data_IF_171765215363
#
_entry.id   IF_171765215363
#
_cell.length_a   1.000
_cell.length_b   1.000
_cell.length_c   1.000
_cell.angle_alpha   90.00
_cell.angle_beta   90.00
_cell.angle_gamma   90.00
#
_symmetry.space_group_name_H-M   'P 1'
#
loop_
_entity.id
_entity.type
_entity.pdbx_description
1 polymer ?
#
# COMPACT_ATOMS: atom_id res chain seq x y z
N UNK A 1 -9.29 -4.85 1.54
CA UNK A 1 -8.76 -5.69 2.76
C UNK A 1 -9.02 -6.86 2.38
N UNK A 2 -8.16 -7.96 1.87
CA UNK A 2 -9.05 -9.18 1.57
C UNK A 2 -8.57 -10.48 3.23
N UNK A 3 -9.68 -10.86 3.12
CA UNK A 3 -9.79 -12.20 4.59
C UNK A 3 -10.52 -13.43 3.83
N UNK A 4 -9.86 -14.63 4.66
CA UNK A 4 -10.77 -15.89 4.23
C UNK A 4 -11.47 -16.01 5.35
N UNK A 5 -13.23 -16.14 4.60
CA UNK A 5 -14.30 -16.85 5.47
C UNK A 5 -14.22 -17.94 5.31
N UNK A 6 -14.42 -18.80 6.28
CA UNK A 6 -14.89 -20.32 6.76
C UNK A 6 -16.02 -20.46 7.08
N UNK A 7 -17.10 -21.24 6.17
CA UNK A 7 -18.34 -20.93 6.54
C UNK A 7 -18.41 -22.29 7.09
N UNK A 8 -19.10 -22.65 8.24
CA UNK A 8 -19.49 -23.48 9.61
C UNK A 8 -21.53 -23.55 9.45
N UNK A 9 -21.77 -24.09 9.22
CA UNK A 9 -23.26 -23.99 8.98
C UNK A 9 -23.99 -22.55 8.69
N UNK A 10 -24.91 -22.07 9.48
CA UNK A 10 -25.13 -20.82 9.31
C UNK A 10 -24.02 -19.56 9.95
N UNK A 11 -22.92 -19.72 10.15
CA UNK A 11 -22.04 -19.18 10.75
C UNK A 11 -20.94 -18.36 9.51
N UNK A 12 -20.34 -17.66 9.41
CA UNK A 12 -18.98 -17.43 9.12
C UNK A 12 -18.50 -16.80 9.88
N UNK A 13 -16.77 -17.18 9.93
CA UNK A 13 -15.67 -17.26 10.86
C UNK A 13 -14.46 -16.66 10.01
N UNK A 14 -13.79 -15.90 10.17
CA UNK A 14 -12.54 -15.05 9.95
C UNK A 14 -11.56 -16.81 10.33
N UNK A 15 -11.02 -16.94 8.85
CA UNK A 15 -9.55 -17.95 9.11
C UNK A 15 -8.36 -17.44 8.48
N UNK A 16 -7.89 -16.68 9.62
CA UNK A 16 -6.33 -16.36 9.25
C UNK A 16 -6.53 -14.83 9.71
N UNK A 17 -5.38 -14.06 8.75
CA UNK A 17 -5.32 -12.58 8.91
C UNK A 17 -6.21 -11.76 7.95
N UNK A 18 -6.27 -10.68 8.19
CA UNK A 18 -6.90 -9.90 7.52
C UNK A 18 -5.81 -8.65 6.93
N UNK A 19 -5.96 -8.60 5.49
CA UNK A 19 -4.78 -8.06 4.84
C UNK A 19 -5.19 -6.94 3.97
N UNK A 20 -4.82 -5.96 4.05
CA UNK A 20 -4.78 -4.56 3.78
C UNK A 20 -4.46 -4.87 2.56
N UNK A 21 -5.07 -3.86 1.39
CA UNK A 21 -5.20 -4.00 -0.05
C UNK A 21 -5.44 -2.50 -0.83
N UNK A 22 -5.08 -1.85 -1.52
CA UNK A 22 -6.01 -0.87 -2.26
C UNK A 22 -6.77 -1.59 -3.46
N UNK A 23 -7.58 -1.07 -3.09
CA UNK A 23 -9.03 -1.08 -3.99
C UNK A 23 -8.80 -1.94 -5.32
N UNK A 24 -7.71 -1.14 -5.97
CA UNK A 24 -7.77 -1.41 -7.46
C UNK A 24 -6.99 -3.19 -7.51
N UNK A 25 -6.00 -2.44 -6.98
CA UNK A 25 -5.19 -4.32 -6.67
C UNK A 25 -5.92 -5.67 -6.00
N UNK A 26 -7.01 -5.00 -4.89
CA UNK A 26 -7.90 -6.27 -4.77
C UNK A 26 -8.80 -6.66 -5.71
N UNK A 27 -9.33 -5.66 -6.16
CA UNK A 27 -9.72 -6.27 -7.41
C UNK A 27 -9.74 -7.24 -8.92
N UNK A 28 -8.17 -7.00 -8.91
CA UNK A 28 -7.38 -7.73 -9.83
C UNK A 28 -7.08 -8.58 -9.44
N UNK A 29 -6.66 -8.53 -8.30
CA UNK A 29 -6.46 -10.40 -7.39
C UNK A 29 -7.82 -11.48 -7.24
N UNK A 30 -8.71 -10.81 -6.99
CA UNK A 30 -9.92 -11.50 -6.73
C UNK A 30 -10.20 -12.22 -8.17
N UNK A 31 -10.09 -11.09 -9.74
CA UNK A 31 -10.12 -12.01 -10.80
C UNK A 31 -9.32 -12.59 -10.85
N UNK A 32 -7.96 -12.54 -10.53
CA UNK A 32 -7.10 -13.50 -10.69
C UNK A 32 -7.27 -14.80 -9.81
N UNK A 33 -7.98 -15.04 -9.13
CA UNK A 33 -7.86 -15.27 -7.94
C UNK A 33 -9.42 -16.36 -8.02
N UNK A 34 -10.32 -15.98 -8.92
CA UNK A 34 -11.32 -16.77 -9.61
C UNK A 34 -11.12 -17.28 -10.92
N UNK A 35 -10.39 -16.33 -11.70
CA UNK A 35 -9.61 -17.48 -12.75
C UNK A 35 -9.19 -18.73 -12.55
N UNK A 36 -7.67 -18.42 -11.63
CA UNK A 36 -7.18 -19.63 -11.39
C UNK A 36 -8.02 -21.01 -10.62
N UNK A 37 -8.75 -20.27 -9.67
CA UNK A 37 -9.98 -21.35 -9.53
C UNK A 37 -10.63 -21.94 -10.59
N UNK A 38 -11.01 -21.49 -11.90
CA UNK A 38 -12.09 -22.25 -12.83
C UNK A 38 -11.09 -23.06 -13.65
N UNK A 39 -9.97 -22.90 -13.66
CA UNK A 39 -9.06 -23.41 -14.51
C UNK A 39 -8.19 -24.75 -13.66
N UNK A 40 -8.10 -24.82 -12.54
CA UNK A 40 -7.89 -25.76 -11.52
C UNK A 40 -8.97 -27.00 -11.50
N UNK A 41 -10.21 -26.52 -11.21
CA UNK A 41 -11.34 -27.02 -11.28
C UNK A 41 -11.75 -27.98 -12.62
N UNK A 42 -11.52 -27.19 -13.29
CA UNK A 42 -11.74 -27.64 -14.89
C UNK A 42 -10.87 -29.38 -15.05
N UNK A 43 -10.11 -29.74 -14.34
CA UNK A 43 -9.07 -30.44 -14.62
C UNK A 43 -9.17 -31.72 -14.24
N UNK A 44 -9.15 -32.59 -14.63
CA UNK A 44 -9.78 -34.42 -14.98
C UNK A 44 -8.64 -34.88 -13.30
N UNK A 45 -7.72 -33.98 -12.32
CA UNK A 45 -6.95 -34.41 -11.41
C UNK A 45 -6.89 -33.07 -10.88
N UNK A 46 -7.14 -32.45 -10.11
CA UNK A 46 -7.16 -31.18 -9.62
C UNK A 46 -5.84 -31.14 -8.72
N UNK A 47 -4.67 -30.14 -8.57
CA UNK A 47 -3.31 -30.50 -7.44
C UNK A 47 -3.89 -29.10 -6.70
N UNK A 48 -4.66 -28.51 -6.71
CA UNK A 48 -4.97 -27.56 -6.14
C UNK A 48 -6.25 -27.20 -5.60
N UNK A 49 -6.78 -27.25 -4.10
CA UNK A 49 -8.42 -26.75 -3.69
C UNK A 49 -8.19 -25.16 -3.82
N UNK A 50 -9.94 -24.85 -4.09
CA UNK A 50 -10.25 -22.94 -4.11
C UNK A 50 -9.29 -22.45 -2.80
N UNK A 51 -9.60 -22.82 -1.75
CA UNK A 51 -9.10 -22.54 -0.33
C UNK A 51 -7.54 -22.48 -0.38
N UNK A 52 -6.82 -23.23 -0.93
CA UNK A 52 -5.27 -23.58 -1.04
C UNK A 52 -5.13 -21.84 -2.23
N UNK A 53 -5.86 -22.32 -3.33
CA UNK A 53 -5.50 -21.06 -3.87
C UNK A 53 -5.51 -19.95 -3.75
N UNK A 54 -6.81 -19.28 -2.77
CA UNK A 54 -7.42 -17.81 -1.96
C UNK A 54 -6.18 -17.64 -1.37
N UNK A 55 -5.58 -18.72 -0.39
CA UNK A 55 -4.48 -18.48 0.80
C UNK A 55 -3.59 -17.89 -0.14
N UNK A 56 -2.75 -18.53 -0.83
CA UNK A 56 -1.50 -18.36 -1.24
C UNK A 56 -1.33 -17.29 -2.08
N UNK A 57 -2.36 -16.73 -2.71
CA UNK A 57 -2.79 -15.47 -3.70
C UNK A 57 -2.66 -14.43 -3.21
N UNK A 58 -4.05 -14.63 -1.82
CA UNK A 58 -4.09 -13.06 -0.94
C UNK A 58 -2.63 -13.16 -0.02
N UNK A 59 -1.82 -14.04 0.26
CA UNK A 59 -0.83 -14.02 1.98
C UNK A 59 0.12 -13.40 0.54
N UNK A 60 0.96 -13.83 -0.83
CA UNK A 60 1.39 -13.63 -1.58
C UNK A 60 1.34 -11.97 -1.89
N UNK A 61 0.28 -11.88 -2.22
CA UNK A 61 0.03 -10.29 -3.30
C UNK A 61 0.26 -9.21 -2.55
N UNK A 62 -0.32 -9.51 -0.96
CA UNK A 62 0.03 -8.66 0.04
C UNK A 62 1.32 -8.43 0.38
N UNK A 63 2.34 -9.64 0.43
CA UNK A 63 3.46 -9.86 0.99
C UNK A 63 4.14 -9.04 -0.03
N UNK A 64 3.97 -8.92 -1.51
CA UNK A 64 4.59 -8.15 -2.40
C UNK A 64 3.74 -7.02 -2.35
N UNK A 65 3.38 -6.66 -2.21
CA UNK A 65 2.76 -4.40 -1.87
C UNK A 65 3.11 -4.23 -0.56
N UNK A 66 3.97 -5.11 0.00
CA UNK A 66 4.93 -4.26 1.34
C UNK A 66 6.26 -3.94 1.14
N UNK A 67 6.51 -5.42 0.42
CA UNK A 67 7.82 -5.40 -0.13
C UNK A 67 8.56 -4.73 -1.67
N UNK A 68 7.47 -4.64 -2.91
CA UNK A 68 7.37 -3.80 -3.33
C UNK A 68 6.63 -3.12 -3.83
N UNK A 69 5.99 -1.55 -2.94
CA UNK A 69 4.69 -0.99 -2.61
C UNK A 69 4.51 -0.67 -4.08
N UNK A 70 3.43 -1.10 -4.62
CA UNK A 70 2.98 -0.31 -6.29
C UNK A 70 2.93 1.04 -6.15
N UNK A 71 3.89 1.67 -7.36
CA UNK A 71 3.94 3.18 -7.45
C UNK A 71 2.78 4.06 -7.41
N UNK A 72 2.84 5.10 -6.30
CA UNK A 72 1.41 5.99 -6.21
C UNK A 72 0.67 6.25 -7.40
N UNK A 73 -0.49 6.18 -7.18
CA UNK A 73 -1.36 6.63 -8.22
C UNK A 73 -1.20 7.78 -9.06
N UNK A 74 -1.25 7.74 -10.70
CA UNK A 74 -1.23 9.06 -11.33
C UNK A 74 -2.25 10.25 -10.58
N UNK A 75 -1.90 11.54 -10.21
CA UNK A 75 -3.13 12.30 -10.08
C UNK A 75 -3.31 13.20 -11.20
N UNK A 76 -4.51 12.94 -11.74
CA UNK A 76 -5.27 13.43 -12.59
C UNK A 76 -5.59 14.91 -12.47
N UNK A 77 -5.52 16.14 -13.13
CA UNK A 77 -5.82 17.20 -13.05
C UNK A 77 -7.36 16.87 -13.14
N UNK A 78 -8.46 17.90 -12.24
CA UNK A 78 -10.23 17.18 -12.94
C UNK A 78 -10.74 17.94 -13.92
N UNK A 79 -9.99 18.73 -14.29
CA UNK A 79 -10.44 20.01 -15.25
C UNK A 79 -9.78 19.53 -16.28
N UNK A 80 -8.28 19.45 -16.93
CA UNK A 80 -7.59 19.38 -18.27
C UNK A 80 -7.77 17.74 -18.03
N UNK A 81 -7.72 17.21 -17.39
CA UNK A 81 -7.83 15.17 -17.88
C UNK A 81 -5.97 15.12 -17.95
N UNK A 82 -5.11 16.19 -17.86
CA UNK A 82 -3.83 15.70 -17.84
C UNK A 82 -3.21 15.51 -16.46
N UNK A 83 -2.11 14.75 -16.42
CA UNK A 83 -1.39 14.50 -15.39
C UNK A 83 -1.23 15.68 -14.82
N UNK A 84 -1.69 15.83 -13.34
CA UNK A 84 -1.14 16.89 -12.39
C UNK A 84 0.39 16.90 -12.40
N UNK A 85 1.31 17.73 -12.65
CA UNK A 85 2.59 18.07 -12.89
C UNK A 85 2.54 19.45 -12.56
N UNK A 86 2.92 20.00 -11.24
CA UNK A 86 3.43 21.16 -11.51
C UNK A 86 4.50 21.55 -11.97
N UNK A 87 4.34 22.83 -13.14
CA UNK A 87 4.89 23.03 -14.13
C UNK A 87 5.30 24.54 -13.76
N UNK A 88 6.84 24.80 -13.55
CA UNK A 88 7.06 26.23 -13.58
C UNK A 88 7.70 26.48 -14.71
N UNK A 89 7.30 27.61 -15.17
CA UNK A 89 8.35 28.61 -16.54
C UNK A 89 9.17 29.61 -15.66
N UNK A 90 10.41 29.82 -16.22
CA UNK A 90 10.76 30.85 -15.90
C UNK A 90 10.96 32.31 -16.64
N UNK A 91 11.10 33.49 -16.72
CA UNK A 91 11.12 34.69 -17.62
C UNK A 91 11.50 35.24 -17.01
N UNK A 92 12.72 36.04 -17.80
CA UNK A 92 13.32 37.19 -17.54
C UNK A 92 11.83 38.03 -17.92
N UNK A 93 12.40 39.34 -17.33
CA UNK A 93 11.55 40.17 -17.48
C UNK A 93 12.05 41.67 -17.55
N UNK A 94 12.43 42.38 -18.29
CA UNK A 94 13.23 43.72 -18.74
C UNK A 94 12.67 45.28 -18.40
N UNK A 95 11.26 45.24 -18.15
CA UNK A 95 10.60 46.03 -17.63
C UNK A 95 9.59 45.66 -16.92
N UNK A 96 9.42 45.99 -15.48
CA UNK A 96 8.69 44.99 -14.63
C UNK A 96 7.08 46.34 -14.47
N UNK A 97 7.60 47.99 -14.35
CA UNK A 97 6.11 48.44 -14.23
C UNK A 97 5.46 48.73 -15.13
N UNK A 98 5.83 48.25 -16.76
CA UNK A 98 5.29 48.29 -17.27
C UNK A 98 4.62 46.83 -17.90
N UNK A 99 5.49 45.70 -16.96
CA UNK A 99 4.38 44.26 -17.29
C UNK A 99 3.22 44.72 -15.99
N UNK A 100 3.94 45.04 -15.01
CA UNK A 100 2.44 45.16 -13.52
C UNK A 100 1.38 46.44 -14.69
N UNK A 101 1.53 47.22 -14.85
CA UNK A 101 0.57 47.87 -15.59
C UNK A 101 -0.37 47.18 -16.86
N UNK A 102 0.44 46.26 -17.93
CA UNK A 102 -0.25 45.22 -18.63
C UNK A 102 -1.16 43.94 -17.53
N UNK A 103 -0.77 43.49 -16.70
CA UNK A 103 -1.03 42.56 -15.97
C UNK A 103 -2.42 43.58 -14.95
N UNK A 104 -2.56 44.32 -14.17
CA UNK A 104 -3.41 45.47 -13.91
C UNK A 104 -4.30 45.40 -15.03
N UNK A 105 -4.03 45.60 -16.21
CA UNK A 105 -5.34 45.80 -17.38
C UNK A 105 -5.96 44.70 -17.56
N UNK A 106 -5.60 43.53 -17.42
CA UNK A 106 -6.38 42.36 -17.71
C UNK A 106 -7.58 42.29 -15.91
N UNK A 107 -8.92 41.91 -16.88
CA UNK A 107 -9.89 41.66 -16.02
C UNK A 107 -10.47 39.99 -15.07
N UNK A 108 -8.83 39.59 -15.97
CA UNK A 108 -8.94 37.77 -15.39
C UNK A 108 -7.76 37.50 -14.56
N UNK A 109 -7.30 38.67 -14.14
CA UNK A 109 -5.71 38.67 -13.53
C UNK A 109 -6.22 39.56 -12.21
N UNK A 110 -6.09 38.87 -10.61
CA UNK A 110 -5.78 39.31 -9.38
C UNK A 110 -4.54 39.06 -8.97
N UNK A 111 -4.09 40.96 -8.36
CA UNK A 111 -3.28 40.36 -7.86
C UNK A 111 -3.55 39.69 -6.23
N UNK A 112 -2.91 38.99 -5.58
CA UNK A 112 -2.71 38.77 -4.70
C UNK A 112 -1.79 39.23 -3.65
N UNK A 113 -0.86 39.77 -4.13
CA UNK A 113 0.42 40.08 -2.90
C UNK A 113 1.57 41.11 -4.01
N UNK A 114 2.11 41.77 -3.60
CA UNK A 114 2.92 42.80 -3.90
C UNK A 114 3.96 42.13 -5.33
N UNK A 115 3.71 41.12 -5.05
CA UNK A 115 4.87 40.22 -5.86
C UNK A 115 4.23 39.02 -6.66
N UNK A 116 3.03 39.26 -6.24
CA UNK A 116 2.01 37.72 -6.63
C UNK A 116 1.04 38.07 -7.51
N UNK A 117 0.62 37.47 -8.98
CA UNK A 117 -0.97 38.02 -9.21
C UNK A 117 -1.17 36.34 -9.88
N UNK A 118 -2.73 36.00 -9.64
CA UNK A 118 -3.14 34.73 -9.97
C UNK A 118 -4.41 34.95 -11.51
N UNK A 119 -3.30 34.74 -12.34
CA UNK A 119 -4.18 34.42 -13.66
C UNK A 119 -5.54 33.67 -13.53
N UNK A 120 -6.95 33.88 -13.58
CA UNK A 120 -7.65 33.22 -13.19
C UNK A 120 -8.92 33.05 -14.34
N UNK A 121 -10.12 32.13 -14.42
CA UNK A 121 -10.69 32.06 -15.20
C UNK A 121 -12.05 31.95 -14.30
N UNK A 122 -13.31 32.99 -14.94
CA UNK A 122 -14.71 33.07 -13.74
C UNK A 122 -15.30 31.53 -14.24
N UNK A 123 -15.59 30.89 -13.45
CA UNK A 123 -17.00 29.65 -13.35
C UNK A 123 -18.13 30.61 -13.86
N UNK A 124 -18.23 30.86 -12.27
CA UNK A 124 -19.50 32.10 -12.61
C UNK A 124 -19.03 33.21 -11.66
N UNK A 125 -20.17 33.79 -10.78
CA UNK A 125 -20.50 35.17 -10.36
C UNK A 125 -19.61 35.01 -8.71
N UNK A 126 -19.51 33.82 -8.20
CA UNK A 126 -18.67 33.80 -7.05
C UNK A 126 -17.62 32.97 -6.99
N UNK A 127 -17.51 31.74 -7.98
CA UNK A 127 -16.52 30.99 -8.33
C UNK A 127 -15.39 31.83 -9.47
N UNK A 128 -14.40 31.50 -9.09
CA UNK A 128 -12.64 31.81 -10.13
C UNK A 128 -11.73 30.57 -10.03
N UNK A 129 -11.23 30.30 -10.97
CA UNK A 129 -10.15 28.90 -11.45
C UNK A 129 -8.80 29.68 -11.79
N UNK A 130 -7.89 30.00 -10.69
CA UNK A 130 -6.20 29.93 -11.02
C UNK A 130 -6.29 28.88 -12.12
N UNK A 131 -5.63 29.72 -13.17
CA UNK A 131 -5.02 28.97 -14.34
C UNK A 131 -3.68 29.21 -14.30
N UNK A 132 -2.80 30.02 -13.77
CA UNK A 132 -1.44 29.91 -13.53
C UNK A 132 -0.82 30.87 -11.96
N UNK A 133 -0.54 31.16 -11.63
CA UNK A 133 0.14 31.55 -10.64
C UNK A 133 1.45 32.59 -10.74
N UNK A 134 1.80 34.04 -11.00
CA UNK A 134 2.82 34.85 -11.50
C UNK A 134 3.48 34.86 -9.67
N UNK A 135 4.73 34.81 -9.94
CA UNK A 135 5.59 35.57 -8.96
C UNK A 135 6.84 36.13 -9.37
N UNK A 136 7.10 37.51 -8.77
CA UNK A 136 8.09 38.02 -9.14
C UNK A 136 9.54 37.35 -8.07
N UNK A 137 10.32 36.58 -8.52
CA UNK A 137 11.14 36.36 -7.76
C UNK A 137 12.42 37.65 -7.40
N UNK A 138 12.92 38.09 -8.00
CA UNK A 138 13.92 39.00 -8.13
C UNK A 138 13.73 40.72 -9.32
N UNK A 139 14.33 41.49 -9.28
CA UNK A 139 13.94 42.64 -10.33
C UNK A 139 14.08 42.47 -11.58
N UNK A 140 14.21 41.00 -11.96
CA UNK A 140 14.51 40.65 -13.15
C UNK A 140 13.89 39.20 -13.53
N UNK A 141 13.81 38.35 -12.69
CA UNK A 141 12.86 37.28 -13.04
C UNK A 141 11.49 36.92 -12.46
N UNK A 142 10.78 36.82 -13.01
CA UNK A 142 9.30 36.09 -12.99
C UNK A 142 9.16 34.33 -12.81
N UNK A 143 8.44 33.57 -12.07
CA UNK A 143 8.17 32.40 -12.22
C UNK A 143 6.75 32.29 -12.55
N UNK A 144 6.33 31.34 -13.22
CA UNK A 144 4.47 31.38 -13.61
C UNK A 144 5.01 29.85 -13.61
N UNK A 145 3.98 29.61 -12.38
CA UNK A 145 3.42 27.94 -12.03
C UNK A 145 2.32 27.62 -12.60
N UNK A 146 1.67 26.43 -13.01
CA UNK A 146 1.15 25.99 -13.68
C UNK A 146 0.62 24.67 -13.10
N UNK A 147 -0.30 24.09 -12.68
CA UNK A 147 -0.90 22.49 -12.51
C UNK A 147 -0.73 21.52 -13.29
N UNK A 148 -0.36 21.86 -14.69
CA UNK A 148 -0.34 20.78 -15.49
C UNK A 148 0.96 21.21 -16.70
N UNK A 149 1.62 20.91 -17.52
CA UNK A 149 2.27 21.04 -18.41
C UNK A 149 1.18 21.71 -20.10
N UNK A 150 0.00 21.22 -20.19
CA UNK A 150 -0.55 22.08 -20.94
C UNK A 150 -1.42 23.07 -20.35
N UNK A 151 -1.45 23.35 -19.40
CA UNK A 151 -1.84 25.06 -18.51
C UNK A 151 -0.40 25.78 -18.76
N UNK A 152 0.48 25.31 -18.23
CA UNK A 152 1.88 25.59 -18.58
C UNK A 152 2.21 26.38 -20.36
N UNK A 153 2.05 25.66 -20.78
CA UNK A 153 1.80 25.67 -22.21
C UNK A 153 0.90 26.94 -22.72
N UNK A 154 -0.59 27.10 -22.58
CA UNK A 154 -1.55 28.03 -22.35
C UNK A 154 -0.91 29.43 -22.10
N UNK A 155 -0.65 29.57 -20.67
CA UNK A 155 -0.17 30.38 -20.16
C UNK A 155 1.16 31.20 -20.80
N UNK A 156 1.88 30.20 -21.49
CA UNK A 156 3.22 31.26 -21.81
C UNK A 156 2.64 31.59 -23.23
N UNK A 157 1.82 31.21 -24.00
CA UNK A 157 1.09 31.52 -25.25
C UNK A 157 0.50 32.51 -25.45
N UNK A 158 0.01 32.87 -24.03
CA UNK A 158 -1.15 34.13 -23.28
C UNK A 158 -0.02 35.16 -22.84
N UNK A 159 0.70 34.89 -22.03
CA UNK A 159 2.00 35.78 -21.94
C UNK A 159 2.61 36.70 -22.74
N UNK A 160 2.77 35.86 -24.05
CA UNK A 160 3.49 35.83 -25.29
C UNK A 160 3.00 37.27 -26.32
N UNK A 161 1.51 36.77 -25.93
CA UNK A 161 0.58 37.57 -26.79
C UNK A 161 0.37 38.49 -26.26
N UNK A 162 0.76 38.64 -24.61
CA UNK A 162 0.00 39.87 -23.76
C UNK A 162 1.36 40.87 -23.39
N UNK A 163 2.59 40.14 -23.44
CA UNK A 163 3.79 41.12 -23.06
C UNK A 163 5.03 40.67 -23.59
N UNK A 164 4.93 39.79 -25.11
CA UNK A 164 5.99 39.47 -25.55
C UNK A 164 7.37 40.24 -25.84
N UNK A 165 7.46 41.38 -25.57
CA UNK A 165 8.59 42.18 -26.09
C UNK A 165 9.23 42.22 -24.59
N UNK A 166 8.50 42.23 -23.43
CA UNK A 166 9.36 42.50 -21.85
C UNK A 166 9.43 41.19 -21.23
N UNK A 167 8.98 39.66 -21.72
CA UNK A 167 8.86 38.51 -21.26
C UNK A 167 9.73 37.48 -22.55
N UNK A 168 10.95 37.34 -21.95
CA UNK A 168 12.01 36.18 -22.33
C UNK A 168 11.44 34.68 -21.39
N UNK A 169 11.32 33.46 -21.96
CA UNK A 169 11.09 32.57 -21.19
C UNK A 169 12.61 32.17 -21.05
N UNK A 170 13.06 31.80 -20.11
CA UNK A 170 14.34 31.15 -19.86
C UNK A 170 14.43 29.69 -19.37
N UNK A 171 13.12 29.05 -19.18
CA UNK A 171 13.55 27.64 -18.47
C UNK A 171 12.47 27.41 -17.38
N UNK A 172 11.77 25.46 -18.19
CA UNK A 172 10.95 25.12 -17.45
C UNK A 172 11.85 24.25 -16.43
N UNK A 173 10.86 24.05 -15.10
CA UNK A 173 10.96 22.88 -14.09
C UNK A 173 9.82 22.36 -14.16
N UNK A 174 9.35 20.82 -13.54
CA UNK A 174 8.26 20.22 -14.00
C UNK A 174 8.11 19.11 -12.61
N UNK A 175 7.81 19.69 -11.67
CA UNK A 175 7.55 18.28 -10.64
C UNK A 175 6.31 17.43 -10.42
N UNK A 176 6.46 16.70 -9.99
CA UNK A 176 5.73 15.60 -9.51
C UNK A 176 5.16 15.32 -8.30
N UNK A 177 4.41 15.57 -8.08
CA UNK A 177 4.15 14.93 -6.46
C UNK A 177 3.95 14.24 -6.02
N UNK A 178 4.33 12.72 -7.00
CA UNK A 178 4.68 11.25 -6.86
C UNK A 178 5.95 11.02 -6.68
N UNK A 179 6.90 12.14 -6.91
CA UNK A 179 8.40 11.69 -6.43
C UNK A 179 8.31 12.24 -5.09
N UNK A 180 7.84 13.25 -4.74
CA UNK A 180 8.55 13.46 -3.25
C UNK A 180 7.08 12.28 -2.44
N UNK A 181 6.43 12.01 -2.89
CA UNK A 181 5.37 11.25 -1.93
C UNK A 181 6.08 9.51 -1.90
N UNK A 182 6.99 9.06 -3.12
CA UNK A 182 8.27 8.10 -3.41
C UNK A 182 9.42 8.28 -2.62
N UNK A 183 9.62 9.65 -2.64
CA UNK A 183 11.37 9.96 -1.38
C UNK A 183 10.38 9.40 0.07
N UNK A 184 9.48 10.20 0.52
CA UNK A 184 8.74 10.10 1.40
C UNK A 184 8.58 8.39 1.83
N UNK A 185 7.87 7.91 0.93
CA UNK A 185 7.82 6.27 1.03
C UNK A 185 9.25 5.14 1.25
N UNK A 186 10.06 5.78 0.42
CA UNK A 186 11.36 5.00 0.35
C UNK A 186 12.04 5.39 1.65
N UNK A 187 12.10 7.17 2.37
CA UNK A 187 12.62 7.62 3.10
C UNK A 187 12.07 6.82 5.09
N UNK A 188 10.98 6.76 4.82
CA UNK A 188 10.73 5.58 6.02
C UNK A 188 11.11 4.34 5.71
N UNK A 189 11.25 3.54 7.05
CA UNK A 189 12.71 2.79 7.10
C UNK A 189 11.54 1.78 6.68
N UNK A 190 11.30 1.32 5.24
CA UNK A 190 11.37 -0.19 4.73
C UNK A 190 11.60 -0.78 5.36
N UNK A 191 11.22 -2.95 5.94
CA UNK A 191 11.73 -3.78 6.35
C UNK A 191 12.40 -4.10 4.74
N UNK A 192 13.77 -3.93 5.28
CA UNK A 192 15.03 -3.81 3.72
C UNK A 192 14.36 -4.85 3.09
N UNK A 193 13.94 -4.50 1.46
CA UNK A 193 14.00 -5.65 0.39
C UNK A 193 15.61 -5.51 -0.08
N UNK A 194 16.06 -6.45 0.39
CA UNK A 194 16.82 -7.28 -0.87
C UNK A 194 16.63 -8.43 -0.89
N UNK A 195 16.43 -8.40 -2.59
CA UNK A 195 15.95 -9.14 -3.63
C UNK A 195 15.74 -11.13 -2.68
N UNK A 196 14.98 -11.16 -2.17
CA UNK A 196 14.84 -12.90 -1.89
C UNK A 196 15.73 -13.54 -2.67
N UNK A 197 16.71 -13.76 -2.40
CA UNK A 197 17.42 -15.08 -2.60
C UNK A 197 17.43 -15.31 -0.96
N UNK A 198 17.11 -16.36 -0.61
CA UNK A 198 17.27 -16.55 1.28
C UNK A 198 18.43 -16.37 1.38
N UNK A 199 19.30 -15.37 1.65
CA UNK A 199 20.64 -15.49 2.11
C UNK A 199 20.19 -15.63 4.28
N UNK A 200 19.65 -15.48 4.47
CA UNK A 200 19.06 -16.20 5.61
C UNK A 200 19.71 -17.63 5.97
N UNK A 201 21.34 -17.68 6.60
CA UNK A 201 21.06 -19.10 6.54
C UNK A 201 20.27 -20.00 7.34
N UNK A 202 20.23 -21.12 6.68
CA UNK A 202 19.06 -22.08 7.06
C UNK A 202 19.19 -22.04 9.06
N UNK A 203 20.53 -22.38 9.57
CA UNK A 203 20.44 -22.10 10.96
C UNK A 203 19.40 -20.80 11.68
N UNK A 204 19.92 -19.81 11.03
CA UNK A 204 19.36 -18.81 11.60
C UNK A 204 17.73 -18.39 11.59
N UNK A 205 17.84 -18.45 10.43
CA UNK A 205 15.81 -19.18 9.90
C UNK A 205 15.24 -19.86 10.89
N UNK A 206 15.95 -21.36 11.19
CA UNK A 206 15.75 -21.96 12.40
C UNK A 206 16.21 -21.60 13.79
N UNK A 207 16.46 -21.04 14.38
CA UNK A 207 16.95 -20.27 15.24
C UNK A 207 15.53 -18.99 16.01
N UNK A 208 15.30 -18.45 15.01
CA UNK A 208 14.04 -17.36 14.86
C UNK A 208 13.17 -18.50 15.28
N UNK A 209 12.50 -19.03 14.19
CA UNK A 209 11.53 -19.85 14.03
C UNK A 209 11.26 -20.62 15.18
N UNK A 210 12.49 -21.21 15.84
CA UNK A 210 12.17 -21.78 17.19
C UNK A 210 12.24 -21.06 18.31
N UNK A 211 12.73 -19.91 18.36
CA UNK A 211 12.36 -19.23 19.67
C UNK A 211 11.24 -18.54 19.79
N UNK A 212 10.65 -18.05 17.88
CA UNK A 212 9.05 -17.91 18.35
C UNK A 212 8.12 -18.86 18.81
N UNK A 213 8.56 -20.03 18.17
CA UNK A 213 7.53 -21.09 18.39
C UNK A 213 7.57 -21.60 20.25
N UNK A 214 8.67 -21.29 20.67
CA UNK A 214 9.21 -21.51 21.84
C UNK A 214 8.22 -20.71 22.91
N UNK A 215 8.39 -19.56 22.45
CA UNK A 215 7.38 -17.98 23.06
C UNK A 215 6.22 -18.39 22.88
N UNK A 216 5.87 -18.18 22.13
CA UNK A 216 4.25 -18.54 21.56
C UNK A 216 3.58 -19.83 22.38
N UNK A 217 3.94 -20.88 22.10
CA UNK A 217 3.87 -22.43 22.62
C UNK A 217 4.29 -22.87 24.24
N UNK A 218 4.65 -21.40 24.78
CA UNK A 218 4.88 -21.17 26.27
C UNK A 218 3.81 -20.25 26.96
N UNK A 219 3.13 -19.21 26.00
CA UNK A 219 2.14 -18.60 26.33
C UNK A 219 0.67 -19.40 26.17
N UNK A 220 0.75 -20.13 25.35
CA UNK A 220 -0.21 -20.81 24.57
C UNK A 220 -1.27 -21.54 25.87
N UNK A 221 -0.73 -22.29 26.48
CA UNK A 221 -1.69 -23.61 27.60
C UNK A 221 -2.57 -22.18 28.34
N UNK A 222 -2.31 -20.85 28.66
CA UNK A 222 -3.29 -19.95 29.78
C UNK A 222 -3.92 -19.02 28.90
N UNK A 223 -3.93 -19.26 27.24
CA UNK A 223 -4.68 -19.26 26.27
C UNK A 223 -6.17 -19.75 26.28
N UNK A 224 -7.36 -19.27 26.39
CA UNK A 224 -8.68 -19.10 25.95
C UNK A 224 -8.76 -19.44 24.66
N UNK A 225 -9.18 -21.18 24.71
CA UNK A 225 -9.84 -21.62 23.03
C UNK A 225 -11.30 -22.04 22.79
N UNK A 226 -11.46 -21.18 21.66
CA UNK A 226 -13.05 -22.18 21.29
C UNK A 226 -12.74 -23.66 20.87
N UNK A 227 -11.95 -24.20 20.50
CA UNK A 227 -11.69 -26.02 20.66
C UNK A 227 -11.94 -26.45 22.13
N UNK A 228 -12.47 -25.37 22.92
CA UNK A 228 -12.00 -25.74 24.05
C UNK A 228 -13.23 -25.32 24.93
N UNK A 229 -14.21 -25.06 24.15
CA UNK A 229 -14.96 -23.85 24.61
C UNK A 229 -15.31 -22.98 25.68
N UNK A 230 -13.75 -22.08 24.80
CA UNK A 230 -13.62 -21.08 25.69
C UNK A 230 -12.80 -21.21 27.00
N UNK A 231 -12.06 -22.68 27.37
CA UNK A 231 -11.02 -23.15 28.28
C UNK A 231 -9.83 -23.07 27.72
N UNK A 232 -8.56 -22.92 28.61
CA UNK A 232 -7.55 -22.88 28.58
C UNK A 232 -7.48 -24.11 28.49
N UNK A 233 -5.91 -24.85 27.62
CA UNK A 233 -5.44 -26.37 27.91
C UNK A 233 -4.99 -26.83 29.35
N UNK A 234 -4.02 -25.64 29.99
CA UNK A 234 -4.23 -25.82 31.43
C UNK A 234 -5.58 -26.39 32.48
N UNK A 235 -7.05 -25.60 31.82
CA UNK A 235 -8.05 -26.40 32.62
C UNK A 235 -8.71 -27.09 32.05
N UNK A 236 -8.55 -27.25 30.67
CA UNK A 236 -9.06 -28.54 29.98
C UNK A 236 -8.42 -29.88 30.44
N UNK A 237 -7.07 -29.54 30.59
CA UNK A 237 -6.18 -30.92 30.74
C UNK A 237 -6.90 -31.36 32.22
N UNK A 238 -7.09 -30.77 33.15
CA UNK A 238 -7.92 -30.92 34.85
C UNK A 238 -9.12 -31.50 34.61
N UNK A 239 -9.91 -31.94 33.41
CA UNK A 239 -11.30 -32.46 33.60
C UNK A 239 -11.14 -33.52 32.55
N UNK A 240 -11.77 -34.38 33.04
CA UNK A 240 -12.03 -35.82 32.56
C UNK A 240 -12.45 -35.42 31.18
N UNK A 241 -13.97 -34.94 31.09
CA UNK A 241 -14.52 -34.55 29.65
C UNK A 241 -13.82 -33.75 28.66
N UNK A 242 -12.82 -32.96 28.95
CA UNK A 242 -11.91 -32.20 28.05
C UNK A 242 -10.50 -32.51 27.84
N UNK A 243 -9.88 -33.52 28.48
CA UNK A 243 -8.88 -34.02 28.23
C UNK A 243 -8.97 -34.56 27.26
N UNK A 244 -9.88 -35.30 26.58
CA UNK A 244 -9.46 -36.25 25.04
C UNK A 244 -9.38 -35.65 23.85
N UNK A 245 -10.27 -34.01 24.31
CA UNK A 245 -9.99 -32.94 23.40
C UNK A 245 -9.05 -32.66 23.21
N UNK A 246 -8.44 -32.27 24.45
CA UNK A 246 -6.92 -31.92 24.28
C UNK A 246 -5.75 -32.53 23.26
N UNK A 247 -6.39 -34.01 24.35
CA UNK A 247 -5.06 -34.58 23.35
C UNK A 247 -5.11 -34.57 21.94
N UNK A 248 -6.30 -34.69 21.20
CA UNK A 248 -7.20 -34.62 19.79
C UNK A 248 -6.25 -33.53 19.19
N UNK A 249 -6.20 -32.13 19.97
CA UNK A 249 -5.88 -30.97 19.79
C UNK A 249 -4.29 -30.92 19.39
N UNK A 250 -3.66 -31.35 20.38
CA UNK A 250 -2.09 -31.29 20.46
C UNK A 250 -1.44 -32.55 19.43
N UNK A 251 -2.51 -33.24 19.26
CA UNK A 251 -2.37 -34.07 17.66
C UNK A 251 -2.31 -33.81 16.95
N UNK A 252 -3.22 -32.89 16.40
CA UNK A 252 -3.54 -32.07 15.02
C UNK A 252 -2.45 -30.85 15.27
N UNK A 253 -1.81 -30.13 15.62
CA UNK A 253 -0.51 -29.28 16.35
C UNK A 253 0.26 -30.22 15.70
N UNK A 254 1.04 -31.69 15.64
CA UNK A 254 1.94 -32.31 15.67
C UNK A 254 1.71 -32.64 14.39
N UNK A 255 0.18 -33.47 13.26
CA UNK A 255 0.22 -33.12 12.45
C UNK A 255 0.36 -32.26 11.41
N UNK A 256 -0.37 -31.12 11.63
CA UNK A 256 0.10 -30.07 11.16
C UNK A 256 1.84 -29.62 10.74
N UNK A 257 2.59 -29.44 11.99
CA UNK A 257 3.64 -29.24 11.75
C UNK A 257 4.60 -30.54 10.87
N UNK A 258 4.27 -31.28 11.15
CA UNK A 258 5.04 -32.88 9.67
C UNK A 258 4.14 -32.54 8.56
N UNK A 259 3.64 -32.03 8.76
CA UNK A 259 3.06 -31.66 7.04
C UNK A 259 3.60 -30.48 6.49
N UNK A 260 4.19 -29.94 6.85
CA UNK A 260 4.83 -28.11 7.31
C UNK A 260 6.27 -28.81 6.69
N UNK A 261 6.70 -29.35 7.74
CA UNK A 261 8.24 -29.66 7.43
C UNK A 261 8.93 -30.73 6.10
N UNK A 262 7.76 -31.05 5.95
CA UNK A 262 7.36 -31.87 4.77
C UNK A 262 7.37 -31.62 3.70
N UNK A 263 6.82 -30.26 3.42
CA UNK A 263 6.55 -29.30 2.11
C UNK A 263 7.98 -28.73 2.31
N UNK A 264 8.35 -28.02 3.40
CA UNK A 264 9.45 -26.63 3.25
C UNK A 264 10.56 -27.73 3.30
N UNK A 265 11.00 -28.76 3.23
CA UNK A 265 12.24 -29.33 4.10
C UNK A 265 12.84 -28.32 5.39
N UNK A 266 12.22 -28.09 6.19
CA UNK A 266 12.38 -27.62 7.24
C UNK A 266 11.79 -28.26 8.71
N UNK A 267 12.75 -29.09 9.50
CA UNK A 267 12.19 -29.72 10.86
C UNK A 267 11.20 -29.18 11.64
N UNK A 268 10.14 -30.65 11.54
CA UNK A 268 8.93 -29.56 12.50
C UNK A 268 9.56 -29.40 13.99
N UNK A 269 8.78 -28.61 14.41
CA UNK A 269 8.79 -27.57 15.92
C UNK A 269 8.43 -28.97 16.68
N UNK A 270 9.28 -29.47 17.69
CA UNK A 270 8.62 -30.80 18.80
C UNK A 270 7.98 -29.66 19.67
N UNK A 271 6.86 -30.08 20.02
CA UNK A 271 5.77 -29.58 21.09
C UNK A 271 5.80 -30.60 22.09
N UNK A 272 7.04 -31.38 22.39
CA UNK A 272 6.59 -32.80 23.41
C UNK A 272 6.55 -31.84 24.76
N UNK A 273 7.45 -30.74 25.09
CA UNK A 273 7.34 -30.30 26.04
C UNK A 273 5.76 -29.30 26.75
N UNK A 274 4.89 -29.22 25.46
CA UNK A 274 3.70 -29.01 25.70
C UNK A 274 2.64 -30.13 25.85
N UNK A 275 2.89 -31.38 26.00
CA UNK A 275 2.36 -32.34 26.42
C UNK A 275 2.11 -32.46 27.86
N UNK A 276 3.72 -32.37 28.13
CA UNK A 276 4.72 -32.82 30.47
C UNK A 276 3.79 -31.14 30.42
N UNK A 277 3.81 -30.34 30.27
CA UNK A 277 3.14 -29.27 31.04
C UNK A 277 1.89 -29.02 31.21
N UNK A 278 0.67 -30.25 30.37
CA UNK A 278 -0.35 -29.89 30.11
C UNK A 278 -0.55 -31.43 31.50
N UNK A 279 0.49 -32.21 32.04
CA UNK A 279 0.18 -33.18 32.27
C UNK A 279 -0.28 -34.64 31.40
N UNK A 280 0.29 -34.43 30.31
CA UNK A 280 -0.53 -35.24 29.23
C UNK A 280 0.55 -36.36 28.88
N UNK A 281 0.34 -37.80 28.57
CA UNK A 281 0.73 -38.27 27.83
C UNK A 281 0.73 -38.45 26.06
N UNK A 282 2.20 -38.40 25.70
CA UNK A 282 1.71 -38.81 23.96
C UNK A 282 1.52 -39.93 23.53
N UNK A 283 1.00 -40.32 23.57
CA UNK A 283 0.14 -41.81 22.98
C UNK A 283 -0.29 -41.54 21.83
#
# INVERSE_FOLDING_TARGET
>A
MGARLLRRGDTCTLGGGIYPFEREHAKELAATILKAIRRETRKKRPRATPAGIITVAIISTWLDSILDPPAPPMLMDAQTKEPLLFTMDTYRVSDWPALEDILAAQDNVEQEDENVWIWAESIDEERYRSLARLERLSTGLMEVECRTTGRANAARKWLESLAGSLLSHTGRKTEDPREKLRDELASRPGPAAKKHTSEIPLELQREIISKYMTDHYTSWPTIPLPALNGKTPLQAAKLKTYRPKLVELLKHIEQGEAKRAKDSGIPAFDIGFLWERLGLTRE
#
